data_IF_900730497957
#
_entry.id   IF_900730497957
#
_cell.length_a   1.000
_cell.length_b   1.000
_cell.length_c   1.000
_cell.angle_alpha   90.00
_cell.angle_beta   90.00
_cell.angle_gamma   90.00
#
_symmetry.space_group_name_H-M   'P 1'
#
loop_
_entity.id
_entity.type
_entity.pdbx_description
1 polymer ?
#
# COMPACT_ATOMS: atom_id res chain seq x y z
N UNK A 1 2.68 -11.02 -2.31
CA UNK A 1 2.97 -10.07 -3.42
C UNK A 1 3.09 -8.95 -3.16
N UNK A 2 3.86 -8.26 -4.31
CA UNK A 2 4.31 -7.06 -3.79
C UNK A 2 3.87 -6.20 -5.05
N UNK A 3 3.37 -4.96 -4.50
CA UNK A 3 3.02 -3.69 -5.36
C UNK A 3 3.69 -2.34 -5.48
N UNK A 4 4.35 -2.22 -6.70
CA UNK A 4 5.00 -0.99 -6.69
C UNK A 4 4.18 -0.01 -7.15
N UNK A 5 4.58 1.15 -5.82
CA UNK A 5 3.72 2.48 -6.20
C UNK A 5 4.09 3.19 -7.11
N UNK A 6 3.38 3.40 -8.14
CA UNK A 6 3.26 4.63 -9.24
C UNK A 6 2.79 5.77 -8.62
N UNK A 7 2.63 6.51 -9.75
CA UNK A 7 2.49 8.05 -9.77
C UNK A 7 0.95 8.17 -9.56
N UNK A 8 0.41 8.45 -8.99
CA UNK A 8 -1.09 8.61 -8.53
C UNK A 8 -1.79 7.95 -7.84
N UNK A 9 -0.70 6.34 -7.56
CA UNK A 9 -1.50 5.59 -6.33
C UNK A 9 -1.67 6.00 -4.85
N UNK A 10 -2.81 5.69 -4.71
CA UNK A 10 -2.62 5.95 -3.09
C UNK A 10 -3.05 4.51 -1.75
N UNK A 11 -3.22 4.16 -0.93
CA UNK A 11 -2.90 3.02 -0.05
C UNK A 11 -4.11 2.60 -0.20
N UNK A 12 -5.36 3.48 -0.34
CA UNK A 12 -6.90 2.88 -1.05
C UNK A 12 -6.71 2.13 -2.01
N UNK A 13 -6.41 2.73 -3.08
CA UNK A 13 -6.62 2.00 -4.51
C UNK A 13 -5.90 1.24 -4.46
N UNK A 14 -4.40 0.86 -3.87
CA UNK A 14 -3.89 -0.54 -3.67
C UNK A 14 -4.76 -1.32 -3.17
N UNK A 15 -5.28 -1.06 -1.84
CA UNK A 15 -6.42 -2.11 -1.04
C UNK A 15 -7.50 -2.73 -1.78
N UNK A 16 -8.25 -1.83 -2.79
CA UNK A 16 -9.23 -1.97 -3.34
C UNK A 16 -8.71 -3.02 -4.60
N UNK A 17 -7.94 -2.60 -5.17
CA UNK A 17 -6.93 -3.15 -6.46
C UNK A 17 -6.91 -4.97 -6.45
N UNK A 18 -6.57 -5.05 -4.86
CA UNK A 18 -5.77 -6.66 -4.19
C UNK A 18 -6.76 -7.07 -3.46
N UNK A 19 -8.06 -6.46 -3.19
CA UNK A 19 -9.45 -7.09 -2.63
C UNK A 19 -8.79 -6.95 -1.24
N UNK A 20 -8.45 -6.20 -0.58
CA UNK A 20 -7.53 -6.03 0.54
C UNK A 20 -8.37 -4.80 1.55
N UNK A 21 -7.94 -4.73 2.98
CA UNK A 21 -8.38 -3.58 3.51
C UNK A 21 -7.20 -2.49 4.19
N UNK A 22 -7.35 -1.33 4.17
CA UNK A 22 -5.89 -0.68 4.30
C UNK A 22 -5.43 -1.13 6.18
N UNK A 23 -6.30 -1.19 6.62
CA UNK A 23 -5.91 -1.96 8.17
C UNK A 23 -5.12 -3.10 7.86
N UNK A 24 -5.17 -4.31 6.95
CA UNK A 24 -4.19 -5.10 6.40
C UNK A 24 -3.09 -4.88 5.58
N UNK A 25 -3.06 -3.58 4.80
CA UNK A 25 -1.89 -3.32 4.54
C UNK A 25 -0.93 -2.86 5.22
N UNK A 26 -1.42 -1.88 6.37
CA UNK A 26 -0.72 -1.59 6.95
C UNK A 26 -0.18 -2.05 8.35
N UNK A 27 -0.84 -3.29 8.58
CA UNK A 27 -0.44 -4.43 9.72
C UNK A 27 0.84 -5.36 9.30
N UNK A 28 0.56 -5.62 8.04
CA UNK A 28 1.58 -6.27 6.98
C UNK A 28 2.92 -5.26 6.52
N UNK A 29 2.78 -4.02 6.63
CA UNK A 29 3.72 -3.08 6.14
C UNK A 29 3.63 -2.01 7.45
N UNK A 30 4.38 -2.18 8.62
CA UNK A 30 4.28 -1.98 9.77
C UNK A 30 5.33 -0.71 9.43
N UNK A 31 6.50 -0.68 8.77
CA UNK A 31 7.53 1.11 8.33
C UNK A 31 6.47 1.70 7.86
N UNK A 32 5.17 1.48 7.20
CA UNK A 32 4.22 2.91 6.56
C UNK A 32 3.30 3.32 8.13
N UNK A 33 4.50 4.33 8.48
CA UNK A 33 3.93 5.17 9.89
C UNK A 33 2.20 6.34 9.24
N UNK A 34 2.84 6.48 7.80
CA UNK A 34 1.57 7.55 7.53
C UNK A 34 1.25 6.73 6.46
N UNK A 35 -0.49 6.33 6.33
CA UNK A 35 -0.81 6.14 4.77
C UNK A 35 -1.24 6.53 3.96
N UNK A 36 -1.25 8.53 4.26
CA UNK A 36 -1.21 9.06 3.08
C UNK A 36 0.18 9.33 2.35
N UNK A 37 1.63 8.56 3.11
CA UNK A 37 2.82 9.36 2.42
C UNK A 37 3.01 8.05 2.17
N UNK A 38 3.02 7.51 0.89
CA UNK A 38 3.82 6.14 -0.09
C UNK A 38 4.42 7.45 -1.07
N UNK A 39 5.27 6.32 -1.16
CA UNK A 39 6.53 6.61 -2.61
C UNK A 39 6.64 5.79 -3.24
N UNK A 40 6.60 6.86 -4.60
CA UNK A 40 6.59 6.15 -6.40
C UNK A 40 8.04 5.16 -6.00
N UNK A 41 7.71 3.99 -6.55
CA UNK A 41 9.07 2.92 -6.99
C UNK A 41 8.94 2.26 -5.71
N UNK A 42 8.52 2.06 -4.59
CA UNK A 42 8.85 1.44 -3.01
C UNK A 42 7.57 0.48 -3.44
N UNK A 43 8.13 -0.62 -2.44
CA UNK A 43 7.54 -2.15 -2.81
C UNK A 43 6.50 -1.97 -1.42
N UNK A 44 5.04 -2.64 -1.34
CA UNK A 44 4.02 -2.37 -0.75
C UNK A 44 4.28 -3.83 -1.16
N UNK A 45 3.84 -4.44 0.44
CA UNK A 45 3.68 -6.02 0.85
C UNK A 45 2.01 -5.75 0.54
N UNK A 46 1.35 -6.85 -0.63
CA UNK A 46 -0.24 -6.92 -0.91
C UNK A 46 -0.28 -8.46 -0.79
N UNK A 47 -1.22 -8.96 0.28
CA UNK A 47 -2.02 -10.22 0.45
C UNK A 47 -3.49 -10.24 -0.12
#
# INVERSE_FOLDING_TARGET
MFHTVKPGDTLWKIAHHHHTSIHHLLHINPWIKNPDLIFIGRKIKVH
#
